data_IF_761182009353
#
_entry.id   IF_761182009353
#
_cell.length_a   1.000
_cell.length_b   1.000
_cell.length_c   1.000
_cell.angle_alpha   90.00
_cell.angle_beta   90.00
_cell.angle_gamma   90.00
#
_symmetry.space_group_name_H-M   'P 1'
#
loop_
_entity.id
_entity.type
_entity.pdbx_description
1 polymer ?
#
# COMPACT_ATOMS: atom_id res chain seq x y z
N UNK A 1 28.10 13.84 -10.27
CA UNK A 1 27.29 13.51 -10.00
C UNK A 1 26.57 14.24 -8.81
N UNK A 2 25.07 14.16 -8.75
CA UNK A 2 24.64 14.96 -7.56
C UNK A 2 24.61 14.26 -6.24
N UNK A 3 25.32 14.24 -5.27
CA UNK A 3 25.29 13.42 -4.43
C UNK A 3 23.87 12.93 -3.72
N UNK A 4 23.78 11.54 -3.91
CA UNK A 4 22.94 10.38 -3.33
C UNK A 4 22.55 10.56 -1.99
N UNK A 5 21.21 11.46 -2.32
CA UNK A 5 20.82 11.85 -0.76
C UNK A 5 20.70 10.83 0.04
N UNK A 6 20.70 10.76 1.96
CA UNK A 6 20.48 9.92 2.56
C UNK A 6 18.63 9.20 2.43
N UNK A 7 17.94 9.99 2.24
CA UNK A 7 16.82 10.15 2.14
C UNK A 7 15.86 10.24 1.28
N UNK A 8 14.87 9.98 1.08
CA UNK A 8 13.46 9.85 -0.10
C UNK A 8 13.19 11.59 -0.32
N UNK A 9 13.42 12.23 -1.65
CA UNK A 9 13.06 13.32 -2.14
C UNK A 9 11.65 13.09 -2.47
N UNK A 10 11.09 13.64 -1.87
CA UNK A 10 9.12 13.99 -1.63
C UNK A 10 8.64 15.40 -1.90
N UNK A 11 9.01 16.09 -2.71
CA UNK A 11 8.98 17.50 -2.54
C UNK A 11 7.94 17.44 -3.66
N UNK A 12 7.80 16.40 -4.48
CA UNK A 12 6.45 16.72 -5.51
C UNK A 12 5.64 15.90 -5.12
N UNK A 13 4.36 16.23 -4.58
CA UNK A 13 3.34 15.29 -3.55
C UNK A 13 1.93 15.65 -4.38
N UNK A 14 0.61 15.38 -5.35
CA UNK A 14 -0.26 15.27 -5.33
C UNK A 14 -1.06 15.51 -4.10
N UNK A 15 -1.74 16.71 -4.42
CA UNK A 15 -2.96 16.82 -3.34
C UNK A 15 -4.30 15.71 -3.64
N UNK A 16 -4.66 15.19 -2.92
CA UNK A 16 -6.03 14.71 -2.47
C UNK A 16 -6.18 13.70 -3.36
N UNK A 17 -5.34 13.07 -3.73
CA UNK A 17 -4.90 11.83 -5.15
C UNK A 17 -5.54 10.34 -4.87
N UNK A 18 -6.02 9.62 -5.84
CA UNK A 18 -6.00 8.37 -5.77
C UNK A 18 -5.04 7.54 -6.36
N UNK A 19 -4.07 7.79 -7.40
CA UNK A 19 -2.76 7.89 -7.99
C UNK A 19 -1.96 8.94 -8.44
N UNK A 20 -1.55 8.99 -7.19
CA UNK A 20 -0.01 10.10 -7.76
C UNK A 20 0.82 9.64 -8.18
N UNK A 21 2.05 10.09 -8.55
CA UNK A 21 3.51 9.72 -9.00
C UNK A 21 4.06 11.02 -8.53
N UNK A 22 4.92 11.24 -7.67
CA UNK A 22 5.87 12.21 -6.82
C UNK A 22 7.34 11.52 -7.26
N UNK A 23 8.26 11.78 -8.04
CA UNK A 23 9.66 11.44 -7.78
C UNK A 23 10.00 9.91 -7.93
N UNK A 24 10.06 8.79 -7.18
CA UNK A 24 10.12 7.83 -6.57
C UNK A 24 9.08 7.61 -6.12
N UNK A 25 8.00 7.95 -5.87
CA UNK A 25 7.01 7.61 -5.19
C UNK A 25 5.68 7.42 -6.35
N UNK A 26 4.67 6.07 -5.92
CA UNK A 26 3.46 6.37 -6.46
C UNK A 26 2.67 6.46 -5.02
N UNK A 27 1.60 7.31 -4.97
CA UNK A 27 0.75 7.42 -3.78
C UNK A 27 -0.52 7.73 -4.06
N UNK A 28 -1.16 7.10 -3.01
CA UNK A 28 -2.79 7.34 -3.27
C UNK A 28 -2.71 7.94 -1.74
N UNK A 29 -3.09 9.09 -1.45
CA UNK A 29 -3.54 10.24 -0.63
C UNK A 29 -4.56 11.03 -0.48
N UNK A 30 -5.74 10.01 -0.68
CA UNK A 30 -7.48 10.37 -1.05
C UNK A 30 -7.48 10.91 0.65
N UNK A 31 -7.42 12.18 1.19
CA UNK A 31 -7.61 12.03 2.45
C UNK A 31 -9.13 13.30 2.92
N UNK A 32 -9.65 13.92 2.17
CA UNK A 32 -10.70 14.65 2.19
C UNK A 32 -12.26 13.75 1.89
N UNK A 33 -12.45 13.29 3.30
CA UNK A 33 -13.74 12.06 3.18
C UNK A 33 -14.88 13.04 3.38
N UNK A 34 -15.45 13.62 2.77
CA UNK A 34 -16.81 14.75 3.25
C UNK A 34 -18.14 13.81 3.74
N UNK A 35 -18.16 12.72 3.17
CA UNK A 35 -19.24 12.28 3.26
C UNK A 35 -18.94 10.36 3.17
N UNK A 36 -20.48 9.96 3.71
CA UNK A 36 -20.21 8.63 3.90
C UNK A 36 -19.70 7.57 2.41
N UNK A 37 -20.43 7.90 1.09
CA UNK A 37 -20.19 7.62 -0.26
C UNK A 37 -18.25 7.74 -0.19
N UNK A 38 -17.79 8.78 -0.01
CA UNK A 38 -16.46 8.72 0.36
C UNK A 38 -15.48 7.74 0.96
N UNK A 39 -16.12 7.22 1.88
CA UNK A 39 -15.48 6.37 2.94
C UNK A 39 -15.28 4.94 1.55
N UNK A 40 -16.11 4.51 0.99
CA UNK A 40 -16.36 3.53 0.03
C UNK A 40 -15.29 3.54 -1.41
N UNK A 41 -15.13 5.07 -1.90
CA UNK A 41 -14.02 5.36 -2.66
C UNK A 41 -12.66 5.15 -1.78
N UNK A 42 -12.78 5.68 -0.84
CA UNK A 42 -11.50 5.47 -0.35
C UNK A 42 -10.72 4.14 0.29
N UNK A 43 -11.65 2.87 0.33
CA UNK A 43 -11.77 1.54 0.44
C UNK A 43 -11.37 1.37 -0.94
N UNK A 44 -11.82 1.72 -2.10
CA UNK A 44 -11.59 1.35 -3.34
C UNK A 44 -10.14 1.84 -3.84
N UNK A 45 -9.54 2.69 -3.48
CA UNK A 45 -8.74 3.45 -3.76
C UNK A 45 -7.62 3.09 -3.38
N UNK A 46 -7.38 2.33 -1.96
CA UNK A 46 -6.89 1.84 -1.27
C UNK A 46 -6.62 0.50 -1.54
N UNK A 47 -7.53 -0.59 -2.13
CA UNK A 47 -7.03 -1.52 -2.73
C UNK A 47 -6.67 -1.40 -3.64
N UNK A 48 -6.91 -0.64 -5.14
CA UNK A 48 -6.23 -0.56 -6.20
C UNK A 48 -5.22 0.21 -5.90
N UNK A 49 -4.69 0.61 -4.78
CA UNK A 49 -2.97 1.01 -4.91
C UNK A 49 -2.09 0.06 -4.41
N UNK A 50 -3.06 -0.93 -3.45
CA UNK A 50 -2.35 -2.25 -2.50
C UNK A 50 -2.39 -3.39 -4.45
N UNK A 51 -3.46 -3.65 -5.34
CA UNK A 51 -2.92 -4.11 -6.23
C UNK A 51 -1.82 -3.84 -7.19
N UNK A 52 -1.73 -2.76 -7.42
CA UNK A 52 -0.18 -1.71 -8.42
C UNK A 52 0.85 -2.39 -7.14
N UNK A 53 0.65 -2.35 -6.26
CA UNK A 53 2.12 -2.96 -5.62
C UNK A 53 2.17 -3.93 -5.48
N UNK A 54 1.43 -4.95 -5.26
CA UNK A 54 1.24 -6.26 -5.64
C UNK A 54 2.10 -6.91 -7.24
N UNK A 55 0.88 -6.10 -7.86
CA UNK A 55 1.78 -6.40 -9.49
C UNK A 55 3.15 -6.13 -9.84
N UNK A 56 3.53 -5.79 -8.89
CA UNK A 56 5.41 -5.59 -9.08
C UNK A 56 5.88 -6.78 -8.98
N UNK A 57 6.83 -6.85 -9.95
CA UNK A 57 7.90 -7.88 -9.63
C UNK A 57 9.14 -7.54 -9.76
N UNK A 58 9.84 -7.24 -8.56
CA UNK A 58 11.28 -6.88 -8.57
C UNK A 58 12.26 -8.11 -7.94
N UNK A 59 13.13 -8.34 -8.40
CA UNK A 59 14.32 -9.18 -8.06
C UNK A 59 15.34 -8.24 -7.90
N UNK A 60 15.55 -8.28 -6.34
CA UNK A 60 16.49 -7.56 -5.45
C UNK A 60 18.26 -8.45 -6.16
N UNK A 61 19.44 -7.43 -5.91
CA UNK A 61 20.05 -7.85 -6.11
C UNK A 61 20.66 -9.10 -5.61
N UNK A 62 21.33 -10.34 -6.64
CA UNK A 62 21.76 -11.23 -5.74
C UNK A 62 20.62 -12.51 -5.70
N UNK A 63 19.09 -12.32 -6.23
CA UNK A 63 18.24 -13.20 -6.54
C UNK A 63 17.83 -13.58 -8.01
N UNK A 64 17.53 -14.58 -8.21
CA UNK A 64 16.94 -15.19 -9.48
C UNK A 64 16.21 -14.01 -10.35
N UNK A 65 16.72 -14.25 -11.54
CA UNK A 65 16.16 -13.04 -12.65
C UNK A 65 16.18 -11.55 -12.17
N UNK A 66 17.15 -11.27 -11.20
CA UNK A 66 17.88 -9.88 -10.82
C UNK A 66 18.33 -9.34 -12.43
N UNK A 67 17.92 -8.04 -12.90
CA UNK A 67 18.51 -7.50 -14.26
C UNK A 67 18.48 -6.41 -13.53
N UNK A 68 20.29 -5.93 -13.95
CA UNK A 68 21.04 -4.74 -13.11
C UNK A 68 20.67 -3.72 -13.92
N UNK A 69 20.29 -3.34 -14.91
CA UNK A 69 19.55 -2.36 -15.71
C UNK A 69 17.81 -2.02 -15.70
N UNK A 70 17.22 -3.12 -14.95
CA UNK A 70 15.73 -3.17 -14.92
C UNK A 70 15.41 -1.39 -14.18
N UNK A 71 14.72 -0.82 -14.53
CA UNK A 71 13.83 0.09 -14.01
C UNK A 71 13.78 -0.09 -12.51
N UNK A 72 13.69 0.42 -11.13
CA UNK A 72 13.39 0.46 -10.07
C UNK A 72 12.26 0.63 -9.96
N UNK A 73 11.33 -0.26 -9.83
CA UNK A 73 9.54 0.05 -9.41
C UNK A 73 9.79 1.18 -7.96
N UNK A 74 8.50 2.13 -8.46
CA UNK A 74 8.56 3.13 -7.45
C UNK A 74 8.13 2.67 -6.33
N UNK A 75 8.37 3.34 -4.97
CA UNK A 75 7.87 2.76 -3.52
C UNK A 75 6.26 3.69 -3.95
N UNK A 76 5.36 2.16 -3.57
CA UNK A 76 4.15 2.55 -3.41
C UNK A 76 3.87 2.89 -2.08
N UNK A 77 2.94 4.22 -1.79
CA UNK A 77 2.99 4.60 -0.61
C UNK A 77 1.11 4.86 -0.23
N UNK A 78 0.19 4.35 0.61
CA UNK A 78 -0.64 4.12 0.21
C UNK A 78 -1.61 4.44 1.47
N UNK A 79 -2.24 5.84 2.13
CA UNK A 79 -2.55 6.49 2.97
C UNK A 79 -4.32 5.38 3.44
N UNK A 80 -4.47 5.06 4.24
CA UNK A 80 -5.83 4.62 4.73
C UNK A 80 -6.38 5.87 5.44
N UNK A 81 -5.58 6.32 6.53
CA UNK A 81 -5.99 7.46 6.98
C UNK A 81 -6.47 8.37 6.21
N UNK A 82 -7.83 8.86 6.36
CA UNK A 82 -8.68 10.19 5.71
C UNK A 82 -9.49 10.90 6.95
N UNK A 83 -9.63 12.03 6.84
CA UNK A 83 -10.88 12.91 7.60
C UNK A 83 -11.85 13.82 7.49
N UNK A 84 -12.79 13.94 7.87
CA UNK A 84 -13.54 15.20 8.04
C UNK A 84 -13.61 16.06 9.05
N UNK A 85 -13.21 17.40 9.56
CA UNK A 85 -13.35 17.93 10.89
C UNK A 85 -14.82 18.29 11.00
N UNK A 86 -15.67 18.46 10.00
CA UNK A 86 -16.86 19.48 9.60
C UNK A 86 -17.96 18.25 9.79
N UNK A 87 -17.77 17.09 9.30
CA UNK A 87 -18.65 15.60 9.54
C UNK A 87 -18.33 14.87 10.86
N UNK A 88 -18.98 14.40 11.89
CA UNK A 88 -18.85 13.87 13.06
C UNK A 88 -18.87 12.29 12.23
N UNK A 89 -19.77 12.05 11.28
CA UNK A 89 -20.01 10.64 10.48
C UNK A 89 -18.38 10.25 10.05
N UNK A 90 -17.66 11.47 9.55
CA UNK A 90 -16.53 11.39 8.93
C UNK A 90 -15.08 11.73 10.15
N UNK A 91 -15.33 11.80 11.09
CA UNK A 91 -13.90 11.30 11.53
C UNK A 91 -13.04 10.49 11.52
N UNK A 92 -11.89 10.62 11.79
CA UNK A 92 -10.59 9.72 11.82
C UNK A 92 -11.16 8.01 12.45
N UNK A 93 -11.72 8.29 13.25
CA UNK A 93 -11.64 7.00 14.12
C UNK A 93 -13.22 6.18 13.06
N UNK A 94 -13.80 6.74 12.86
CA UNK A 94 -14.98 6.05 11.90
C UNK A 94 -14.91 5.52 10.82
N UNK A 95 -13.66 6.69 10.07
CA UNK A 95 -13.37 5.71 8.36
C UNK A 95 -12.63 5.14 9.00
N UNK A 96 -11.26 5.08 10.18
CA UNK A 96 -10.69 3.41 10.39
C UNK A 96 -11.38 2.41 10.69
N UNK A 97 -12.41 2.42 10.83
CA UNK A 97 -13.42 1.62 11.45
C UNK A 97 -14.19 0.97 10.74
N UNK A 98 -13.99 1.34 9.04
CA UNK A 98 -14.63 1.16 7.85
C UNK A 98 -13.55 0.33 7.02
N UNK A 99 -11.91 1.26 7.19
CA UNK A 99 -11.25 1.20 5.96
C UNK A 99 -10.31 -0.19 6.40
N UNK A 100 -10.21 0.13 7.74
CA UNK A 100 -9.03 -0.96 7.88
C UNK A 100 -9.63 -2.61 7.96
N UNK A 101 -10.77 -3.09 8.37
CA UNK A 101 -11.44 -4.34 8.37
C UNK A 101 -12.32 -4.13 6.47
N UNK A 102 -11.50 -3.44 6.16
CA UNK A 102 -12.36 -3.78 4.34
C UNK A 102 -11.05 -4.27 3.84
N UNK A 103 -9.79 -3.43 4.18
CA UNK A 103 -8.76 -3.51 3.79
C UNK A 103 -7.79 -5.39 4.10
N UNK A 104 -8.40 -5.75 5.28
CA UNK A 104 -7.73 -7.03 5.88
C UNK A 104 -8.63 -7.84 5.19
N UNK A 105 -10.23 -7.61 4.77
CA UNK A 105 -10.44 -8.67 4.08
C UNK A 105 -10.30 -9.16 2.77
N UNK A 106 -9.69 -7.64 1.98
CA UNK A 106 -9.19 -7.86 0.69
C UNK A 106 -8.09 -8.25 0.56
N UNK A 107 -6.85 -7.71 1.79
CA UNK A 107 -5.89 -8.85 2.00
C UNK A 107 -5.46 -10.31 1.94
N UNK A 108 -6.75 -10.73 2.88
CA UNK A 108 -6.91 -12.08 2.80
C UNK A 108 -7.54 -13.26 2.00
N UNK A 109 -8.31 -12.11 1.19
CA UNK A 109 -9.52 -13.13 0.29
C UNK A 109 -8.69 -12.88 -1.23
N UNK A 110 -8.13 -11.99 -1.25
CA UNK A 110 -8.16 -11.12 -3.01
C UNK A 110 -6.92 -11.07 -3.39
N UNK A 111 -5.71 -10.13 -2.39
CA UNK A 111 -4.52 -9.19 -2.95
C UNK A 111 -3.44 -10.15 -3.47
N UNK A 112 -3.78 -11.80 -3.10
CA UNK A 112 -2.69 -12.55 -3.37
C UNK A 112 -2.69 -13.40 -4.80
N UNK A 113 -3.58 -13.55 -5.21
CA UNK A 113 -4.35 -14.10 -6.42
C UNK A 113 -4.66 -13.29 -8.05
N UNK A 114 -4.02 -13.41 -8.79
CA UNK A 114 -4.48 -13.16 -10.37
C UNK A 114 -5.59 -12.22 -10.48
N UNK A 115 -5.98 -11.26 -11.14
CA UNK A 115 -7.17 -11.06 -11.49
C UNK A 115 -8.69 -10.99 -10.15
N UNK A 116 -8.01 -10.44 -8.87
CA UNK A 116 -8.73 -10.53 -7.79
C UNK A 116 -8.79 -8.85 -7.45
N UNK A 117 -7.90 -8.30 -7.98
CA UNK A 117 -8.25 -7.01 -7.37
C UNK A 117 -9.29 -5.93 -8.29
N UNK A 118 -8.91 -4.88 -8.05
CA UNK A 118 -10.32 -3.92 -8.53
C UNK A 118 -10.00 -3.37 -10.33
N UNK A 119 -8.57 -3.54 -10.25
CA UNK A 119 -8.21 -3.42 -11.73
C UNK A 119 -7.94 -4.45 -12.72
N UNK A 120 -7.96 -6.30 -11.76
CA UNK A 120 -7.97 -7.29 -12.78
C UNK A 120 -6.17 -7.67 -12.87
N UNK A 121 -5.25 -6.58 -12.75
CA UNK A 121 -4.22 -7.17 -12.43
C UNK A 121 -3.12 -8.27 -12.24
N UNK A 122 -2.65 -8.81 -12.84
CA UNK A 122 -1.87 -10.24 -12.88
C UNK A 122 -0.84 -9.80 -10.72
N UNK A 123 -0.59 -10.68 -10.22
CA UNK A 123 0.43 -10.39 -9.45
C UNK A 123 2.02 -10.57 -9.41
N UNK A 124 2.35 -10.00 -9.09
CA UNK A 124 4.16 -10.13 -8.82
C UNK A 124 4.59 -10.77 -7.42
N UNK A 125 4.79 -9.92 -7.25
CA UNK A 125 5.44 -10.32 -5.91
C UNK A 125 4.56 -10.45 -4.65
N UNK A 126 3.34 -9.74 -4.64
CA UNK A 126 2.23 -9.85 -3.83
C UNK A 126 2.65 -9.06 -2.37
N UNK A 127 3.33 -7.74 -3.00
CA UNK A 127 3.86 -6.92 -1.82
C UNK A 127 3.04 -6.09 -1.32
N UNK A 128 2.55 -5.20 -0.01
CA UNK A 128 1.47 -4.08 0.07
C UNK A 128 2.04 -2.49 -0.22
N UNK A 129 3.15 -2.24 -0.60
CA UNK A 129 4.09 -1.02 -0.37
C UNK A 129 4.06 -0.71 0.71
N UNK A 130 3.98 0.31 1.02
CA UNK A 130 4.07 1.17 2.29
C UNK A 130 2.79 1.91 2.65
N UNK A 131 1.76 0.99 3.81
CA UNK A 131 0.71 1.21 4.18
C UNK A 131 0.85 2.17 5.55
N UNK A 132 -0.11 3.07 5.23
CA UNK A 132 -0.13 4.47 6.66
C UNK A 132 -1.63 4.43 7.17
N UNK A 133 -2.03 3.95 8.19
CA UNK A 133 -3.17 3.78 8.70
C UNK A 133 -3.51 4.31 10.41
N UNK A 134 -4.75 4.45 10.63
CA UNK A 134 -4.96 5.07 11.53
C UNK A 134 -5.32 4.29 12.88
N UNK A 135 -5.52 4.64 14.13
CA UNK A 135 -6.12 3.75 15.15
C UNK A 135 -5.70 2.24 15.38
N UNK A 136 -4.21 2.17 14.85
CA UNK A 136 -3.52 0.83 15.37
C UNK A 136 -3.66 -0.09 16.65
N UNK A 137 -4.06 -0.95 16.78
CA UNK A 137 -4.11 -1.88 18.04
C UNK A 137 -5.12 -1.34 19.09
N UNK A 138 -6.15 -0.56 18.07
CA UNK A 138 -7.47 -0.11 18.79
C UNK A 138 -8.80 -1.88 19.10
N UNK A 139 -8.87 -1.58 20.89
CA UNK A 139 -9.26 -2.90 20.79
C UNK A 139 -8.70 -3.90 20.89
N UNK A 140 -7.57 -3.94 20.88
CA UNK A 140 -6.69 -5.37 20.35
C UNK A 140 -6.73 -5.85 19.12
N UNK A 141 -7.32 -5.29 18.05
CA UNK A 141 -7.14 -5.05 16.88
C UNK A 141 -5.88 -4.96 16.12
N UNK A 142 -4.90 -5.93 16.03
CA UNK A 142 -3.71 -5.88 15.39
C UNK A 142 -3.87 -6.32 13.70
N UNK A 143 -5.04 -6.66 13.21
CA UNK A 143 -4.87 -7.58 12.05
C UNK A 143 -4.85 -7.22 10.95
N UNK A 144 -5.09 -5.62 10.42
CA UNK A 144 -4.22 -5.01 9.52
C UNK A 144 -2.63 -4.83 9.69
N UNK A 145 -1.97 -5.21 10.86
CA UNK A 145 -0.69 -4.95 10.69
C UNK A 145 -0.06 -6.36 10.64
N UNK A 146 -0.97 -7.15 11.31
CA UNK A 146 -0.65 -8.55 10.98
C UNK A 146 -0.49 -9.37 9.74
N UNK A 147 -1.57 -8.77 8.82
CA UNK A 147 -1.57 -8.86 7.10
C UNK A 147 -0.71 -8.37 6.38
N UNK A 148 -0.59 -6.57 6.50
CA UNK A 148 0.81 -6.33 6.15
C UNK A 148 2.31 -7.09 6.27
N UNK A 149 2.45 -6.87 7.39
CA UNK A 149 3.88 -7.57 7.64
C UNK A 149 3.56 -9.05 7.55
N UNK A 150 3.04 -9.67 7.14
CA UNK A 150 2.77 -11.28 6.90
C UNK A 150 2.70 -11.35 5.44
N UNK A 151 2.53 -10.52 4.34
CA UNK A 151 2.89 -10.35 2.87
C UNK A 151 4.26 -10.48 2.43
N UNK A 152 4.89 -10.07 3.55
CA UNK A 152 6.61 -10.11 3.52
C UNK A 152 7.21 -11.48 3.86
N UNK A 153 6.24 -12.83 4.19
CA UNK A 153 6.68 -13.86 4.11
C UNK A 153 7.52 -14.51 2.93
N UNK A 154 6.72 -13.76 2.11
CA UNK A 154 7.19 -14.43 0.26
C UNK A 154 8.48 -13.76 0.32
N UNK A 155 9.14 -13.31 0.60
CA UNK A 155 10.52 -12.54 0.60
C UNK A 155 11.31 -13.73 1.16
N UNK A 156 10.85 -14.06 2.27
CA UNK A 156 11.90 -15.71 3.00
C UNK A 156 12.10 -16.57 2.06
N UNK A 157 11.15 -17.05 1.00
CA UNK A 157 11.18 -17.78 0.43
C UNK A 157 11.92 -17.54 -1.33
N UNK A 158 12.02 -16.34 -2.02
CA UNK A 158 12.75 -15.75 -2.74
C UNK A 158 14.00 -15.23 -2.84
N UNK A 159 14.96 -15.16 -1.60
CA UNK A 159 16.32 -15.73 -1.39
C UNK A 159 16.43 -16.65 -0.93
N UNK A 160 17.68 -17.61 -1.62
CA UNK A 160 18.40 -18.93 -1.26
C UNK A 160 19.09 -18.51 0.34
N UNK A 161 18.86 -19.59 0.77
CA UNK A 161 19.43 -19.37 2.34
C UNK A 161 21.00 -19.45 2.00
N UNK A 162 21.70 -18.29 2.24
CA UNK A 162 23.05 -18.41 1.99
C UNK A 162 23.26 -19.04 3.83
N UNK A 163 23.57 -19.89 3.28
CA UNK A 163 23.93 -20.94 4.83
C UNK A 163 25.28 -20.13 5.35
N UNK A 164 25.29 -19.83 6.42
CA UNK A 164 26.05 -19.29 7.44
C UNK A 164 27.50 -20.56 7.63
#
# INVERSE_FOLDING_TARGET
>A
MPPAGWAIDAQQWPDNCDDGAGGCLRIQDFYDVAERAAVDRKIHYSRCQLERAAHQAFAPPGAPGHRPDAPVPPFFLNFLSASNFFNAACWPERIAAKVNPAVVEYLCLRHGDDGKGPAGLAVGCAGTGIVVTDWVGANDDWDLVRCVVAMNARLQHMMPLQAA
#
